data_IF_051722073921
#
_entry.id   IF_051722073921
#
_cell.length_a   1.000
_cell.length_b   1.000
_cell.length_c   1.000
_cell.angle_alpha   90.00
_cell.angle_beta   90.00
_cell.angle_gamma   90.00
#
_symmetry.space_group_name_H-M   'P 1'
#
loop_
_entity.id
_entity.type
_entity.pdbx_description
1 polymer ?
#
# COMPACT_ATOMS: atom_id res chain seq x y z
N UNK A 1 15.28 18.58 18.76
CA UNK A 1 14.11 17.36 19.29
C UNK A 1 13.26 18.04 17.80
N UNK A 2 12.69 19.02 18.09
CA UNK A 2 11.52 19.26 17.24
C UNK A 2 12.01 19.23 15.70
N UNK A 3 13.36 19.52 15.57
CA UNK A 3 13.80 19.51 14.01
C UNK A 3 13.90 18.52 13.76
N UNK A 4 14.34 17.32 14.43
CA UNK A 4 14.43 15.91 14.02
C UNK A 4 12.98 15.19 13.67
N UNK A 5 11.86 15.95 14.48
CA UNK A 5 10.57 15.33 14.17
C UNK A 5 10.15 15.97 13.18
N UNK A 6 10.44 17.50 12.93
CA UNK A 6 10.05 18.45 11.41
C UNK A 6 10.56 17.09 10.08
N UNK A 7 12.08 17.12 10.38
CA UNK A 7 12.50 16.43 9.27
C UNK A 7 11.97 14.77 9.03
N UNK A 8 11.88 14.14 10.04
CA UNK A 8 10.71 12.67 9.99
C UNK A 8 9.59 13.20 9.17
N UNK A 9 8.79 14.18 9.50
CA UNK A 9 7.68 13.80 8.74
C UNK A 9 7.73 14.97 7.34
N UNK A 10 9.23 15.03 6.83
CA UNK A 10 9.14 15.41 5.29
C UNK A 10 9.77 14.38 4.71
N UNK A 11 10.01 13.11 5.22
CA UNK A 11 10.60 12.08 5.05
C UNK A 11 10.15 12.08 3.67
N UNK A 12 10.84 11.71 2.80
CA UNK A 12 10.33 11.29 1.04
C UNK A 12 10.67 9.79 0.90
N UNK A 13 10.12 9.42 -0.88
CA UNK A 13 10.37 8.14 -1.10
C UNK A 13 11.59 7.75 -1.20
N UNK A 14 12.29 6.81 -1.33
CA UNK A 14 13.60 6.72 -1.32
C UNK A 14 13.90 7.02 -2.40
N UNK A 15 15.09 7.15 -2.70
CA UNK A 15 16.10 7.81 -3.73
C UNK A 15 16.45 6.90 -4.52
N UNK A 16 16.35 5.42 -4.24
CA UNK A 16 16.61 4.44 -5.17
C UNK A 16 15.69 3.90 -5.98
N UNK A 17 14.58 5.04 -5.60
CA UNK A 17 13.20 4.11 -6.64
C UNK A 17 13.25 5.03 -8.18
N UNK A 18 13.50 4.21 -9.18
CA UNK A 18 12.65 4.39 -10.47
C UNK A 18 11.94 5.54 -10.81
N UNK A 19 12.11 6.48 -11.79
CA UNK A 19 11.09 6.76 -12.39
C UNK A 19 10.03 5.70 -12.77
N UNK A 20 8.59 5.93 -12.96
CA UNK A 20 7.88 5.44 -13.36
C UNK A 20 8.14 5.05 -14.54
N UNK A 21 8.17 6.05 -15.68
CA UNK A 21 7.82 6.29 -16.85
C UNK A 21 9.41 5.48 -17.53
N UNK A 22 10.21 5.41 -16.88
CA UNK A 22 11.60 4.78 -17.22
C UNK A 22 11.68 3.48 -17.30
N UNK A 23 10.84 2.42 -16.12
CA UNK A 23 10.55 0.98 -16.10
C UNK A 23 10.52 0.39 -17.81
N UNK A 24 11.39 -0.72 -17.71
CA UNK A 24 11.32 -1.66 -19.03
C UNK A 24 10.06 -2.51 -18.35
N UNK A 25 9.44 -3.12 -19.65
CA UNK A 25 8.38 -4.26 -19.59
C UNK A 25 8.82 -5.34 -18.21
N UNK A 26 10.33 -5.65 -18.68
CA UNK A 26 10.44 -6.69 -17.77
C UNK A 26 10.88 -5.84 -16.65
N UNK A 27 11.02 -4.91 -15.98
CA UNK A 27 11.30 -4.32 -14.66
C UNK A 27 9.64 -4.17 -14.34
N UNK A 28 8.46 -4.08 -14.81
CA UNK A 28 7.14 -3.95 -14.48
C UNK A 28 6.50 -5.14 -14.62
N UNK A 29 7.54 -5.92 -14.69
CA UNK A 29 6.13 -7.22 -14.51
C UNK A 29 7.26 -7.85 -13.23
N UNK A 30 8.41 -7.67 -13.06
CA UNK A 30 8.75 -8.07 -11.57
C UNK A 30 8.47 -7.11 -10.50
N UNK A 31 7.99 -5.84 -10.60
CA UNK A 31 7.58 -5.30 -9.77
C UNK A 31 6.00 -5.61 -9.42
N UNK A 32 5.07 -5.87 -10.63
CA UNK A 32 3.75 -6.89 -10.48
C UNK A 32 3.83 -7.26 -9.89
N UNK A 33 4.59 -8.85 -10.06
CA UNK A 33 4.85 -9.75 -9.61
C UNK A 33 4.65 -9.92 -7.86
N UNK A 34 5.83 -8.89 -7.48
CA UNK A 34 6.03 -8.76 -5.96
C UNK A 34 4.55 -8.33 -5.29
N UNK A 35 3.46 -7.05 -5.76
CA UNK A 35 2.37 -6.97 -5.03
C UNK A 35 1.34 -8.25 -5.52
N UNK A 36 0.84 -8.74 -6.68
CA UNK A 36 0.34 -9.50 -6.95
C UNK A 36 0.88 -10.84 -5.65
N UNK A 37 1.53 -11.45 -5.54
CA UNK A 37 2.20 -12.50 -4.35
C UNK A 37 1.16 -11.84 -3.37
N UNK A 38 1.65 -10.53 -2.64
CA UNK A 38 1.39 -9.96 -1.54
C UNK A 38 -0.86 -10.26 -1.70
N UNK A 39 -1.28 -9.84 -2.48
CA UNK A 39 -2.45 -9.71 -2.34
C UNK A 39 -2.55 -11.67 -2.85
N UNK A 40 -2.24 -12.81 -3.48
CA UNK A 40 -2.66 -13.85 -3.04
C UNK A 40 -2.85 -14.22 -1.98
N UNK A 41 -1.42 -13.50 -1.40
CA UNK A 41 -1.29 -14.37 0.15
C UNK A 41 -2.57 -13.90 0.93
N UNK A 42 -2.38 -12.62 1.03
CA UNK A 42 -3.79 -12.15 2.13
C UNK A 42 -5.16 -12.49 1.52
N UNK A 43 -5.55 -12.79 0.20
CA UNK A 43 -6.66 -12.62 -0.07
C UNK A 43 -7.03 -13.84 0.30
N UNK A 44 -6.20 -14.92 0.56
CA UNK A 44 -6.24 -16.19 1.14
C UNK A 44 -6.67 -16.39 2.47
N UNK A 45 -5.60 -16.04 3.20
CA UNK A 45 -6.11 -15.62 4.64
C UNK A 45 -7.16 -15.04 4.97
N UNK A 46 -7.34 -13.94 4.25
CA UNK A 46 -8.03 -13.03 5.06
C UNK A 46 -9.69 -13.96 4.41
N UNK A 47 -9.73 -14.65 3.53
CA UNK A 47 -10.65 -15.25 2.68
C UNK A 47 -11.85 -14.24 1.65
N UNK A 48 -11.32 -13.46 1.27
CA UNK A 48 -11.67 -12.78 0.16
C UNK A 48 -11.02 -12.65 -1.18
N UNK A 49 -11.91 -12.28 -2.01
CA UNK A 49 -11.78 -12.44 -3.12
C UNK A 49 -11.24 -10.90 -4.06
N UNK A 50 -10.71 -11.03 -5.15
CA UNK A 50 -9.62 -10.16 -5.86
C UNK A 50 -9.88 -10.12 -7.14
N UNK A 51 -10.53 -9.19 -7.78
CA UNK A 51 -10.90 -8.65 -9.05
C UNK A 51 -9.48 -8.10 -10.36
N UNK A 52 -9.24 -7.26 -10.84
CA UNK A 52 -8.03 -6.59 -11.08
C UNK A 52 -7.31 -6.16 -10.10
N UNK A 53 -5.94 -6.05 -10.51
CA UNK A 53 -4.64 -5.48 -9.54
C UNK A 53 -4.50 -4.65 -10.30
N UNK A 54 -4.05 -3.42 -10.01
CA UNK A 54 -3.10 -2.59 -11.07
C UNK A 54 -2.16 -1.49 -10.13
N UNK A 55 -1.19 -1.29 -10.98
CA UNK A 55 0.03 -0.67 -9.97
C UNK A 55 -0.16 0.76 -11.38
N UNK A 56 0.22 1.46 -9.81
CA UNK A 56 -0.30 3.29 -10.48
C UNK A 56 0.73 4.04 -10.42
N UNK A 57 1.24 5.04 -11.21
CA UNK A 57 2.02 5.88 -10.20
C UNK A 57 1.33 7.13 -9.86
N UNK A 58 0.64 7.25 -8.48
CA UNK A 58 -0.13 7.94 -8.19
C UNK A 58 0.34 9.12 -7.38
N UNK A 59 0.25 10.29 -6.91
CA UNK A 59 0.51 11.27 -6.33
C UNK A 59 -0.02 11.25 -5.05
N UNK A 60 -1.17 10.50 -5.06
CA UNK A 60 -2.29 11.44 -3.68
C UNK A 60 -2.56 9.97 -3.11
N UNK A 61 -2.69 8.84 -3.22
CA UNK A 61 -3.10 7.25 -2.71
C UNK A 61 -1.61 6.54 -2.81
N UNK A 62 -1.70 6.11 -1.56
CA UNK A 62 -0.96 4.86 -1.16
C UNK A 62 -2.26 3.40 -2.07
N UNK A 63 -2.95 3.37 -2.31
CA UNK A 63 -3.93 2.56 -2.77
C UNK A 63 -5.33 3.23 -2.96
N UNK A 64 -6.60 2.02 -3.39
CA UNK A 64 -7.77 2.50 -3.46
C UNK A 64 -8.51 0.62 -3.76
N UNK A 65 -9.83 0.67 -3.59
CA UNK A 65 -10.76 -0.81 -3.62
C UNK A 65 -12.01 -0.66 -4.04
N UNK A 66 -12.12 -0.95 -5.02
CA UNK A 66 -13.43 -0.32 -5.57
C UNK A 66 -14.70 -1.51 -4.93
N UNK A 67 -16.25 -1.22 -5.33
CA UNK A 67 -16.95 -2.42 -4.66
C UNK A 67 -16.79 -3.51 -5.60
N UNK A 68 -16.60 -3.33 -6.74
CA UNK A 68 -16.31 -4.92 -7.36
C UNK A 68 -14.77 -5.93 -7.21
N UNK A 69 -14.09 -5.22 -6.17
CA UNK A 69 -12.71 -5.81 -6.09
C UNK A 69 -11.66 -5.25 -6.30
N UNK A 70 -11.94 -4.23 -7.58
CA UNK A 70 -10.78 -4.02 -8.21
C UNK A 70 -10.03 -3.00 -7.23
N UNK A 71 -8.41 -3.58 -7.13
CA UNK A 71 -7.66 -3.12 -6.32
C UNK A 71 -6.36 -2.07 -7.25
N UNK A 72 -6.34 -1.09 -6.43
CA UNK A 72 -4.98 0.06 -7.33
C UNK A 72 -3.78 0.18 -6.07
N UNK A 73 -2.83 0.03 -6.50
CA UNK A 73 -1.52 0.36 -5.87
C UNK A 73 -0.42 1.39 -5.97
N UNK A 74 0.27 2.09 -5.39
CA UNK A 74 0.94 3.14 -5.71
C UNK A 74 2.23 2.22 -6.24
N UNK A 75 2.93 2.76 -7.07
CA UNK A 75 4.16 1.83 -7.37
C UNK A 75 4.81 2.19 -6.38
N UNK A 76 5.19 3.41 -6.00
CA UNK A 76 6.00 3.71 -5.00
C UNK A 76 6.04 2.90 -3.43
N UNK A 77 5.35 2.02 -3.48
CA UNK A 77 5.36 1.16 -2.45
C UNK A 77 5.79 0.18 -2.57
N UNK A 78 6.65 0.01 -3.94
CA UNK A 78 7.50 -1.65 -4.51
C UNK A 78 9.13 -1.23 -3.56
N UNK A 79 9.36 0.56 -3.11
CA UNK A 79 10.49 0.73 -2.74
C UNK A 79 10.49 0.76 -1.36
N UNK A 80 9.27 0.92 -0.69
CA UNK A 80 8.97 1.45 0.92
C UNK A 80 9.18 -0.08 1.66
N UNK A 81 9.38 0.39 2.73
CA UNK A 81 8.97 -0.87 4.11
C UNK A 81 8.50 -2.29 3.78
N UNK A 82 8.74 -3.33 3.76
CA UNK A 82 7.76 -4.15 3.73
C UNK A 82 6.48 -3.94 4.28
N UNK A 83 6.52 -4.04 5.57
CA UNK A 83 5.58 -3.59 6.51
C UNK A 83 4.59 -2.61 5.86
N UNK A 84 5.24 -1.86 5.42
CA UNK A 84 3.52 -0.52 4.75
C UNK A 84 3.46 -1.26 3.44
N UNK A 85 4.25 -1.83 2.90
CA UNK A 85 3.24 -2.44 1.72
C UNK A 85 2.20 -3.14 1.99
N UNK A 86 2.71 -4.29 2.97
CA UNK A 86 1.89 -5.23 3.74
C UNK A 86 0.70 -4.43 4.57
N UNK A 87 0.93 -3.62 4.78
CA UNK A 87 -0.47 -2.73 5.42
C UNK A 87 -1.15 -2.34 4.56
N UNK A 88 -0.69 -2.05 3.90
CA UNK A 88 -1.45 -1.37 2.31
C UNK A 88 -2.49 -2.41 1.55
N UNK A 89 -1.71 -3.46 1.25
CA UNK A 89 -2.41 -4.57 0.90
C UNK A 89 -3.59 -5.33 2.01
N UNK A 90 -3.17 -5.00 3.08
CA UNK A 90 -4.17 -5.37 3.75
C UNK A 90 -5.34 -5.19 4.24
N UNK A 91 -5.25 -3.17 3.85
CA UNK A 91 -5.83 -1.97 4.39
C UNK A 91 -6.65 -2.24 2.78
N UNK A 92 -6.60 -2.55 1.76
CA UNK A 92 -7.03 -2.38 0.67
C UNK A 92 -8.28 -3.51 0.84
N UNK A 93 -7.81 -5.04 0.65
CA UNK A 93 -8.49 -5.90 0.82
C UNK A 93 -9.42 -6.09 1.77
N UNK A 94 -9.20 -5.36 3.04
CA UNK A 94 -10.37 -5.35 4.37
C UNK A 94 -11.89 -4.65 3.72
N UNK A 95 -11.47 -3.30 2.80
CA UNK A 95 -12.55 -3.31 2.12
C UNK A 95 -13.64 -4.30 1.07
N UNK A 96 -13.13 -5.28 1.17
CA UNK A 96 -13.77 -6.30 0.32
C UNK A 96 -14.82 -6.60 1.35
N UNK A 97 -14.76 -6.84 2.73
CA UNK A 97 -15.67 -6.92 3.60
C UNK A 97 -16.44 -5.59 4.16
N UNK A 98 -15.43 -4.46 4.12
CA UNK A 98 -15.99 -3.04 4.73
C UNK A 98 -15.91 -1.75 4.20
N UNK A 99 -16.87 -1.55 3.73
CA UNK A 99 -16.38 -0.35 2.50
C UNK A 99 -16.03 0.88 3.03
N UNK A 100 -16.39 1.00 4.10
CA UNK A 100 -15.81 1.95 5.05
C UNK A 100 -15.24 2.09 5.95
N UNK A 101 -14.37 3.14 6.73
CA UNK A 101 -13.42 3.12 7.57
C UNK A 101 -14.35 2.91 9.06
N UNK A 102 -15.37 1.77 9.18
CA UNK A 102 -15.77 1.70 10.15
C UNK A 102 -15.15 0.86 11.51
N UNK A 103 -14.87 0.59 12.69
CA UNK A 103 -14.45 0.31 13.91
C UNK A 103 -14.45 -1.35 13.27
N UNK A 104 -15.41 -1.79 12.48
CA UNK A 104 -15.03 -3.47 11.90
C UNK A 104 -14.45 -3.44 10.86
N UNK A 105 -14.04 -2.83 10.34
CA UNK A 105 -13.28 -2.51 9.24
C UNK A 105 -12.11 -2.38 10.02
N UNK A 106 -11.16 -1.16 10.50
CA UNK A 106 -10.13 -1.42 11.38
C UNK A 106 -9.94 -2.79 12.13
N UNK A 107 -11.21 -3.21 12.71
CA UNK A 107 -10.80 -4.76 13.76
C UNK A 107 -10.20 -5.88 12.34
N UNK A 108 -10.68 -5.56 11.49
CA UNK A 108 -10.02 -6.55 10.17
C UNK A 108 -9.06 -6.52 9.60
N UNK A 109 -8.37 -5.02 9.88
CA UNK A 109 -6.93 -4.71 9.37
C UNK A 109 -5.86 -4.86 10.66
N UNK A 110 -6.51 -4.70 11.66
CA UNK A 110 -5.99 -5.55 12.70
C UNK A 110 -5.24 -6.87 13.03
N UNK A 111 -6.58 -7.60 12.63
CA UNK A 111 -6.54 -8.84 12.60
C UNK A 111 -5.15 -9.51 11.59
N UNK A 112 -4.80 -8.52 10.47
CA UNK A 112 -3.52 -9.37 9.78
C UNK A 112 -2.49 -8.30 9.66
N UNK A 113 -2.40 -7.09 10.38
CA UNK A 113 -1.50 -6.15 10.39
C UNK A 113 -2.00 -5.40 12.13
N UNK A 114 -1.25 -6.04 12.81
CA UNK A 114 -1.41 -5.76 14.27
C UNK A 114 -0.82 -3.73 14.67
N UNK A 115 0.18 -3.69 13.79
CA UNK A 115 0.95 -2.44 14.06
C UNK A 115 0.24 -1.51 13.09
N UNK A 116 -1.20 -1.78 12.55
CA UNK A 116 -1.80 -0.71 11.34
C UNK A 116 -1.50 0.42 11.72
N UNK A 117 -1.55 0.81 12.96
CA UNK A 117 -1.72 2.66 13.67
C UNK A 117 0.29 2.77 13.58
N UNK A 118 0.75 2.17 13.55
CA UNK A 118 2.21 2.42 13.31
C UNK A 118 2.47 2.69 11.67
N UNK A 119 2.00 1.94 11.10
CA UNK A 119 2.17 2.25 9.62
C UNK A 119 1.66 3.29 9.22
N UNK A 120 0.05 3.05 9.60
CA UNK A 120 -0.30 4.50 8.89
C UNK A 120 -0.30 5.62 8.89
N UNK A 121 0.57 6.07 10.30
CA UNK A 121 1.06 7.53 10.64
C UNK A 121 2.43 7.66 9.80
N UNK A 122 3.40 6.09 9.59
CA UNK A 122 4.74 6.13 8.96
C UNK A 122 4.28 6.64 7.37
N UNK A 123 3.47 5.74 6.96
CA UNK A 123 3.23 6.42 5.47
C UNK A 123 2.69 7.71 5.60
N UNK A 124 2.04 8.94 6.47
CA UNK A 124 1.99 9.99 6.29
C UNK A 124 2.89 11.06 6.14
N UNK A 125 4.17 10.20 6.77
CA UNK A 125 5.45 11.01 6.81
C UNK A 125 6.40 11.03 5.84
N UNK A 126 5.95 10.46 4.25
CA UNK A 126 6.14 10.10 3.70
C UNK A 126 5.55 11.14 2.53
N UNK A 127 6.08 11.51 1.64
CA UNK A 127 5.90 13.06 0.92
C UNK A 127 6.10 12.19 -0.66
N UNK A 128 4.83 12.13 -1.01
CA UNK A 128 4.58 11.49 -2.64
C UNK A 128 5.01 12.65 -3.30
N UNK A 129 5.74 12.14 -4.53
CA UNK A 129 5.98 13.04 -5.50
C UNK A 129 4.73 13.97 -6.24
N UNK A 130 5.09 15.15 -6.16
CA UNK A 130 3.54 15.66 -6.81
C UNK A 130 3.95 16.58 -7.92
#
# INVERSE_FOLDING_TARGET
KQQLMKERKEEKIPTNAKAFDTLTSKERAVIRDTFIRKVEYYSKIMNVTVGRVTIRNQKTRWGSCSSKGNVNFNYNLYYMPEELLDYVVVHELSHRKYMNHSQSFWCEVEKYCPEYKLCRRRLKDYTLSI
#
